data_IF_101293440144
#
_entry.id   IF_101293440144
#
_cell.length_a   1.000
_cell.length_b   1.000
_cell.length_c   1.000
_cell.angle_alpha   90.00
_cell.angle_beta   90.00
_cell.angle_gamma   90.00
#
_symmetry.space_group_name_H-M   'P 1'
#
loop_
_entity.id
_entity.type
_entity.pdbx_description
1 polymer ?
#
# COMPACT_ATOMS: atom_id res chain seq x y z
N UNK A 1 8.42 18.93 -7.35
CA UNK A 1 8.06 19.71 -8.69
C UNK A 1 6.62 19.70 -8.87
N UNK A 2 6.10 19.05 -8.91
CA UNK A 2 4.70 18.82 -8.98
C UNK A 2 3.38 19.79 -8.27
N UNK A 3 4.19 19.72 -6.88
CA UNK A 3 3.20 20.34 -6.17
C UNK A 3 2.92 21.57 -6.53
N UNK A 4 4.91 22.35 -6.49
CA UNK A 4 5.20 23.66 -6.46
C UNK A 4 4.42 24.19 -7.69
N UNK A 5 4.22 23.15 -9.13
CA UNK A 5 3.31 23.55 -10.24
C UNK A 5 2.11 23.42 -10.02
N UNK A 6 1.52 23.19 -9.58
CA UNK A 6 0.05 23.01 -8.89
C UNK A 6 -0.79 24.25 -8.14
N UNK A 7 0.68 24.85 -7.33
CA UNK A 7 0.77 25.60 -5.91
C UNK A 7 0.97 27.07 -7.21
N UNK A 8 2.09 27.32 -8.23
CA UNK A 8 2.34 28.00 -8.96
C UNK A 8 1.08 28.71 -10.14
N UNK A 9 -0.13 27.45 -10.63
CA UNK A 9 -0.95 27.60 -11.27
C UNK A 9 -2.32 27.78 -10.01
N UNK A 10 -1.84 28.30 -9.17
CA UNK A 10 -3.26 29.05 -8.06
C UNK A 10 -3.18 30.38 -7.76
N UNK A 11 -1.83 30.60 -7.91
CA UNK A 11 -1.22 32.02 -7.08
C UNK A 11 -1.98 33.02 -7.96
N UNK A 12 -3.18 33.20 -8.48
CA UNK A 12 -3.94 34.37 -9.15
C UNK A 12 -4.96 33.93 -8.09
N UNK A 13 -5.47 33.52 -7.32
CA UNK A 13 -6.45 33.67 -6.19
C UNK A 13 -6.12 34.81 -5.41
N UNK A 14 -7.08 35.37 -5.01
CA UNK A 14 -7.09 36.67 -4.07
C UNK A 14 -6.93 36.03 -3.16
N UNK A 15 -6.48 36.61 -2.21
CA UNK A 15 -6.27 36.65 -0.64
C UNK A 15 -5.68 35.28 -0.05
N UNK A 16 -4.96 34.02 -1.19
CA UNK A 16 -4.49 33.15 -0.83
C UNK A 16 -3.00 33.46 -0.64
N UNK A 17 -2.29 33.18 0.64
CA UNK A 17 -1.00 33.34 1.26
C UNK A 17 -0.77 31.79 1.42
N UNK A 18 0.31 31.07 0.86
CA UNK A 18 0.80 29.49 1.56
C UNK A 18 2.53 29.96 1.30
N UNK A 19 2.98 28.74 2.16
CA UNK A 19 4.19 28.98 2.19
C UNK A 19 4.51 27.27 2.30
N UNK A 20 5.28 26.79 1.14
CA UNK A 20 5.29 25.48 1.31
C UNK A 20 6.75 24.70 2.03
N UNK A 21 6.38 24.26 2.90
CA UNK A 21 7.25 23.85 3.72
C UNK A 21 8.15 22.52 3.36
N UNK A 22 8.86 21.97 2.81
CA UNK A 22 9.03 20.47 2.56
C UNK A 22 9.94 20.42 3.67
N UNK A 23 9.48 19.28 4.24
CA UNK A 23 10.40 18.70 5.32
C UNK A 23 11.76 18.02 4.69
N UNK A 24 12.87 19.11 5.05
CA UNK A 24 14.42 18.67 4.53
C UNK A 24 14.79 17.24 4.95
N UNK A 25 14.33 16.49 5.58
CA UNK A 25 14.92 15.86 7.05
C UNK A 25 14.47 14.27 6.19
N UNK A 26 14.55 14.04 5.08
CA UNK A 26 14.95 12.29 4.97
C UNK A 26 14.94 11.06 6.26
N UNK A 27 15.26 10.45 6.08
CA UNK A 27 14.98 9.49 7.27
C UNK A 27 15.30 8.97 8.35
N UNK A 28 15.68 10.56 8.81
CA UNK A 28 15.91 11.21 10.64
C UNK A 28 14.60 11.85 11.02
N UNK A 29 13.49 12.05 9.84
CA UNK A 29 12.12 12.90 10.07
C UNK A 29 11.02 11.62 10.67
N UNK A 30 10.99 11.62 11.92
CA UNK A 30 9.39 11.09 12.10
C UNK A 30 8.28 10.84 11.15
N UNK A 31 8.29 11.87 10.75
CA UNK A 31 6.72 12.05 9.82
C UNK A 31 7.36 11.69 7.88
N UNK A 32 8.43 11.37 7.79
CA UNK A 32 8.50 11.40 6.54
C UNK A 32 9.17 9.71 6.16
N UNK A 33 7.92 9.22 5.46
CA UNK A 33 8.19 7.72 4.98
C UNK A 33 8.50 7.62 3.16
N UNK A 34 9.79 7.16 2.98
CA UNK A 34 9.64 6.65 1.71
C UNK A 34 8.79 5.69 1.12
N UNK A 35 8.14 6.08 -0.31
CA UNK A 35 7.38 4.59 -0.68
C UNK A 35 7.70 3.64 -0.80
N UNK A 36 6.43 2.45 -0.77
CA UNK A 36 6.93 1.18 -0.33
C UNK A 36 6.96 0.72 -2.19
N UNK A 37 8.08 0.58 -2.63
CA UNK A 37 7.91 -0.23 -4.41
C UNK A 37 8.21 -1.44 -4.39
N UNK A 38 7.73 -2.44 -4.72
CA UNK A 38 8.50 -3.58 -5.40
C UNK A 38 7.73 -4.40 -5.95
N UNK A 39 8.92 -4.96 -7.36
CA UNK A 39 8.17 -5.15 -8.62
C UNK A 39 7.66 -6.12 -8.52
N UNK A 40 6.88 -6.07 -9.92
CA UNK A 40 5.43 -7.17 -9.22
C UNK A 40 5.97 -8.56 -9.97
N UNK A 41 7.14 -8.93 -10.27
CA UNK A 41 7.36 -10.12 -11.11
C UNK A 41 8.82 -10.13 -9.71
N UNK A 42 8.95 -9.79 -8.61
CA UNK A 42 9.62 -10.33 -7.09
C UNK A 42 9.04 -11.66 -6.69
N UNK A 43 10.00 -12.41 -6.92
CA UNK A 43 9.32 -13.71 -5.91
C UNK A 43 8.37 -13.92 -4.79
N UNK A 44 8.86 -13.03 -3.75
CA UNK A 44 7.01 -12.36 -2.71
C UNK A 44 6.02 -12.36 -3.47
N UNK A 45 6.04 -11.14 -3.95
CA UNK A 45 4.48 -10.70 -4.88
C UNK A 45 3.97 -12.00 -5.67
N UNK A 46 4.95 -12.65 -6.48
CA UNK A 46 4.40 -13.79 -7.33
C UNK A 46 3.94 -15.43 -6.62
N UNK A 47 4.91 -15.24 -5.33
CA UNK A 47 4.26 -16.51 -3.98
C UNK A 47 2.78 -16.02 -3.63
N UNK A 48 3.08 -14.65 -3.15
CA UNK A 48 1.41 -14.32 -2.49
C UNK A 48 0.56 -14.16 -3.65
N UNK A 49 0.27 -13.70 -4.94
CA UNK A 49 -0.49 -14.21 -5.78
C UNK A 49 -1.26 -15.26 -6.37
N UNK A 50 -0.03 -15.78 -6.37
CA UNK A 50 -0.56 -17.62 -6.81
C UNK A 50 -1.08 -18.23 -5.11
N UNK A 51 -0.95 -17.73 -4.19
CA UNK A 51 -1.22 -18.18 -3.48
C UNK A 51 -2.99 -17.67 -3.25
N UNK A 52 -3.56 -16.49 -3.28
CA UNK A 52 -4.58 -16.00 -3.43
C UNK A 52 -4.88 -16.78 -4.35
N UNK A 53 -4.20 -16.42 -5.51
CA UNK A 53 -5.27 -17.30 -6.92
C UNK A 53 -5.77 -18.93 -6.44
N UNK A 54 -5.06 -19.76 -5.86
CA UNK A 54 -4.97 -21.15 -5.15
C UNK A 54 -6.08 -21.04 -4.33
N UNK A 55 -6.48 -20.12 -3.32
CA UNK A 55 -7.22 -20.32 -2.63
C UNK A 55 -8.91 -18.85 -2.71
N UNK A 56 -8.98 -18.45 -3.65
CA UNK A 56 -10.15 -17.85 -3.80
C UNK A 56 -10.77 -18.38 -5.36
N UNK A 57 -9.70 -19.15 -6.06
CA UNK A 57 -10.07 -19.35 -7.64
C UNK A 57 -10.50 -18.40 -8.42
N UNK A 58 -8.98 -16.75 -8.49
CA UNK A 58 -9.88 -15.68 -8.86
C UNK A 58 -8.48 -14.92 -8.81
N UNK A 59 -8.19 -14.50 -10.24
CA UNK A 59 -7.28 -14.01 -10.57
C UNK A 59 -6.32 -12.74 -9.41
N UNK A 60 -4.85 -12.88 -8.88
CA UNK A 60 -4.54 -11.83 -8.13
C UNK A 60 -4.57 -10.54 -8.67
N UNK A 61 -4.94 -9.07 -8.11
CA UNK A 61 -4.72 -7.85 -8.39
C UNK A 61 -3.28 -7.33 -7.65
N UNK A 62 -2.69 -7.18 -8.77
CA UNK A 62 -0.92 -7.09 -8.64
C UNK A 62 -1.12 -5.38 -8.81
N UNK A 63 -0.80 -4.74 -7.83
CA UNK A 63 -0.56 -3.05 -7.90
C UNK A 63 -0.71 -2.35 -7.23
N UNK A 64 -1.02 -1.05 -7.38
CA UNK A 64 -1.86 -0.02 -6.17
C UNK A 64 -2.96 -0.13 -6.89
N UNK A 65 -3.97 0.08 -5.68
CA UNK A 65 -5.61 0.31 -6.61
C UNK A 65 -5.85 1.59 -6.19
N UNK A 66 -6.46 2.28 -7.36
CA UNK A 66 -6.78 3.84 -6.42
C UNK A 66 -6.90 4.72 -5.58
N UNK A 67 -6.87 3.91 -4.22
CA UNK A 67 -7.50 4.30 -3.30
C UNK A 67 -5.86 4.34 -2.03
N UNK A 68 -5.39 3.79 -2.60
CA UNK A 68 -3.76 2.88 -1.16
C UNK A 68 -2.97 4.40 -1.32
N UNK A 69 -3.36 5.55 -0.46
CA UNK A 69 -2.70 6.30 0.36
C UNK A 69 -1.67 6.08 1.71
N UNK A 70 -2.07 4.89 1.87
CA UNK A 70 -2.04 4.67 3.11
C UNK A 70 -0.11 3.72 3.12
N UNK A 71 0.39 4.08 4.67
CA UNK A 71 1.48 4.05 4.98
C UNK A 71 1.48 3.08 6.04
N UNK A 72 2.35 1.72 6.19
CA UNK A 72 2.16 1.25 7.47
C UNK A 72 3.86 0.42 7.48
N UNK A 73 4.09 -0.15 8.71
CA UNK A 73 4.88 -0.68 8.59
C UNK A 73 6.27 -1.45 7.76
N UNK A 74 5.37 -1.75 6.93
CA UNK A 74 5.86 -2.07 5.75
C UNK A 74 6.92 -1.35 4.84
N UNK A 75 6.79 -0.33 4.87
CA UNK A 75 7.18 1.57 4.25
C UNK A 75 8.69 1.24 5.33
N UNK A 76 8.70 0.73 6.23
CA UNK A 76 9.99 0.90 7.12
C UNK A 76 10.66 -0.44 6.98
N UNK A 77 10.09 -1.40 7.40
CA UNK A 77 10.75 -2.44 6.67
C UNK A 77 11.25 -2.62 5.13
N UNK A 78 10.55 -2.06 4.23
CA UNK A 78 11.16 -1.91 2.61
C UNK A 78 12.40 -0.94 2.85
N UNK A 79 12.24 0.26 3.80
CA UNK A 79 13.28 1.67 3.69
C UNK A 79 14.77 0.64 4.21
N UNK A 80 14.57 -0.18 4.95
CA UNK A 80 15.73 -1.17 5.59
C UNK A 80 16.23 -1.64 4.59
N UNK A 81 15.63 -1.86 3.39
CA UNK A 81 16.12 -3.09 2.48
C UNK A 81 15.72 -4.46 2.38
N UNK A 82 14.41 -4.77 2.88
CA UNK A 82 14.07 -6.00 3.22
C UNK A 82 12.63 -5.33 2.12
N UNK A 83 12.65 -6.54 0.92
CA UNK A 83 11.47 -6.34 0.41
C UNK A 83 10.09 -7.01 0.74
N UNK A 84 9.00 -5.92 0.85
CA UNK A 84 7.42 -5.59 1.38
C UNK A 84 6.96 -5.59 0.35
N UNK A 85 5.67 -5.96 0.95
CA UNK A 85 4.31 -5.89 0.15
C UNK A 85 3.14 -5.82 1.34
N UNK A 86 2.36 -5.15 0.87
CA UNK A 86 1.09 -5.05 1.61
C UNK A 86 -0.13 -6.01 1.08
N UNK A 87 -0.87 -7.06 1.60
CA UNK A 87 -1.46 -8.26 1.15
C UNK A 87 -2.21 -8.00 2.53
N UNK A 88 -4.00 -7.89 2.23
CA UNK A 88 -5.42 -8.54 3.20
C UNK A 88 -6.54 -8.83 3.12
N UNK A 89 -7.07 -8.81 3.61
CA UNK A 89 -8.66 -9.38 3.38
C UNK A 89 -8.87 -7.51 3.08
N UNK A 90 -10.18 -7.72 2.25
CA UNK A 90 -11.10 -6.46 2.26
C UNK A 90 -11.26 -6.37 0.50
N UNK A 91 -12.37 -5.91 0.03
CA UNK A 91 -12.39 -5.12 -1.06
C UNK A 91 -12.56 -3.81 -1.42
N UNK A 92 -11.73 -3.01 -1.40
CA UNK A 92 -11.92 -1.88 -1.20
C UNK A 92 -13.62 -1.43 -1.94
N UNK A 93 -14.06 -2.00 -2.77
CA UNK A 93 -15.59 -1.29 -3.60
C UNK A 93 -16.44 -1.84 -2.30
N UNK A 94 -16.09 -2.48 -1.80
CA UNK A 94 -17.70 -2.97 -0.42
C UNK A 94 -16.65 -2.06 0.37
N UNK A 95 -16.00 -1.60 0.75
CA UNK A 95 -15.84 -1.26 1.79
C UNK A 95 -14.42 0.78 1.30
N UNK A 96 -15.72 1.12 1.53
CA UNK A 96 -14.93 2.13 0.34
C UNK A 96 -14.75 3.58 1.30
N UNK A 97 -15.46 3.30 2.65
CA UNK A 97 -15.18 4.18 3.43
C UNK A 97 -14.34 4.01 4.57
N UNK A 98 -12.76 4.15 4.47
CA UNK A 98 -11.56 3.95 5.47
C UNK A 98 -11.02 5.24 6.05
N UNK A 99 -11.02 5.57 7.23
CA UNK A 99 -11.15 4.50 8.68
C UNK A 99 -12.91 4.58 8.88
N UNK A 100 -13.56 3.87 8.93
CA UNK A 100 -15.29 3.76 8.77
C UNK A 100 -15.33 3.27 10.60
N UNK A 101 -16.58 3.55 11.15
CA UNK A 101 -17.11 3.07 12.36
C UNK A 101 -16.88 1.67 12.59
N UNK A 102 -17.81 1.26 11.58
CA UNK A 102 -18.26 -0.19 11.25
C UNK A 102 -17.32 -0.73 11.06
N UNK A 103 -15.94 -0.70 10.50
CA UNK A 103 -14.91 -1.71 9.71
C UNK A 103 -14.82 -2.86 10.01
N UNK A 104 -15.17 -4.15 8.87
CA UNK A 104 -15.39 -4.87 8.71
C UNK A 104 -15.25 -5.94 7.26
N UNK A 105 -14.43 -7.24 7.96
CA UNK A 105 -14.56 -7.62 7.07
C UNK A 105 -14.98 -9.29 6.45
N UNK A 106 -15.30 -9.86 5.80
CA UNK A 106 -15.58 -10.84 5.32
C UNK A 106 -15.10 -12.28 5.91
N UNK A 107 -15.38 -13.40 6.47
CA UNK A 107 -14.46 -14.31 7.32
C UNK A 107 -13.82 -15.49 6.17
N UNK A 108 -14.74 -15.36 5.13
CA UNK A 108 -14.32 -16.41 3.56
C UNK A 108 -12.85 -15.42 3.53
N UNK A 109 -13.10 -14.03 3.28
CA UNK A 109 -11.41 -13.58 2.85
C UNK A 109 -10.42 -13.35 4.23
N UNK A 110 -11.03 -13.46 5.41
CA UNK A 110 -9.53 -13.53 5.93
C UNK A 110 -9.04 -15.00 5.85
N UNK A 111 -10.24 -16.06 5.72
CA UNK A 111 -9.61 -17.51 5.24
C UNK A 111 -8.81 -17.42 3.80
N UNK A 112 -8.85 -16.59 2.90
CA UNK A 112 -8.59 -16.68 1.62
C UNK A 112 -7.01 -16.33 1.73
N UNK A 113 -7.29 -15.08 2.84
CA UNK A 113 -5.43 -14.15 2.91
C UNK A 113 -4.90 -15.08 3.83
N UNK A 114 -5.58 -16.21 4.95
CA UNK A 114 -4.30 -16.59 5.55
C UNK A 114 -3.89 -18.16 5.17
N UNK A 115 -4.63 -18.75 3.99
CA UNK A 115 -4.23 -19.58 3.01
C UNK A 115 -3.06 -19.32 2.14
N UNK A 116 -3.12 -17.62 1.45
CA UNK A 116 -2.40 -17.46 0.68
C UNK A 116 -1.02 -17.20 1.25
N UNK A 117 -1.13 -16.50 2.60
CA UNK A 117 -0.04 -16.07 3.01
C UNK A 117 0.88 -17.72 3.63
N UNK A 118 -0.12 -18.54 4.28
CA UNK A 118 0.49 -20.12 4.88
C UNK A 118 1.48 -20.37 2.71
N UNK A 119 0.78 -20.20 1.68
CA UNK A 119 1.25 -20.95 0.97
C UNK A 119 2.80 -20.18 0.09
N UNK A 120 2.59 -18.44 0.50
CA UNK A 120 3.69 -17.89 0.23
C UNK A 120 4.84 -18.08 0.95
N UNK A 121 5.02 -18.55 2.27
CA UNK A 121 5.62 -18.99 3.51
C UNK A 121 6.17 -20.14 2.97
N UNK A 122 5.36 -21.05 2.97
CA UNK A 122 5.95 -22.89 2.26
C UNK A 122 6.87 -22.67 1.15
N UNK A 123 6.09 -21.83 0.24
CA UNK A 123 7.41 -21.61 -1.24
C UNK A 123 8.54 -21.15 -1.34
N UNK A 124 8.56 -19.89 -0.24
CA UNK A 124 9.58 -19.01 -0.12
C UNK A 124 10.58 -19.62 0.88
N UNK A 125 10.34 -20.27 1.97
CA UNK A 125 11.03 -20.63 3.44
C UNK A 125 11.01 -21.88 3.04
N UNK A 126 10.45 -23.12 2.68
CA UNK A 126 10.14 -24.65 2.50
C UNK A 126 11.10 -25.19 1.68
#
# INVERSE_FOLDING_TARGET
EDVQRVLDGINDLPNLDYELTIPANGPTDPYFMDPMEIDPDHPLVRAVAEGQELASGKPALIGSVERIGNYGDGNVIAASGIPSLQYGPGDIKVYPEWPAPDERVLVSELMITAKACAHAALKLCG
#
